data_IF_266788664584
#
_entry.id   IF_266788664584
#
_cell.length_a   1.000
_cell.length_b   1.000
_cell.length_c   1.000
_cell.angle_alpha   90.00
_cell.angle_beta   90.00
_cell.angle_gamma   90.00
#
_symmetry.space_group_name_H-M   'P 1'
#
loop_
_entity.id
_entity.type
_entity.pdbx_description
1 polymer ?
#
# COMPACT_ATOMS: atom_id res chain seq x y z
N UNK A 1 -20.10 28.65 8.41
CA UNK A 1 -19.53 28.53 6.80
C UNK A 1 -19.31 27.15 7.10
N UNK A 2 -20.67 26.68 5.53
CA UNK A 2 -20.60 24.83 5.66
C UNK A 2 -19.64 24.59 4.78
N UNK A 3 -18.96 23.05 5.30
CA UNK A 3 -18.10 23.12 4.19
C UNK A 3 -18.67 22.90 2.54
N UNK A 4 -17.75 22.78 1.44
CA UNK A 4 -18.31 22.84 0.43
C UNK A 4 -18.23 21.05 -0.26
N UNK A 5 -17.46 20.40 0.68
CA UNK A 5 -18.09 19.06 0.89
C UNK A 5 -17.83 18.57 2.20
N UNK A 6 -18.67 17.67 2.79
CA UNK A 6 -18.45 16.66 4.13
C UNK A 6 -18.28 15.30 3.54
N UNK A 7 -17.48 14.27 3.81
CA UNK A 7 -16.92 12.86 3.75
C UNK A 7 -17.12 12.22 5.25
N UNK A 8 -17.70 11.48 5.42
CA UNK A 8 -17.53 10.08 6.23
C UNK A 8 -16.57 9.60 6.41
N UNK A 9 -15.32 10.03 7.30
CA UNK A 9 -14.18 9.52 7.11
C UNK A 9 -14.32 8.31 8.45
N UNK A 10 -15.00 7.34 7.94
CA UNK A 10 -15.02 5.82 8.80
C UNK A 10 -13.56 4.94 8.51
N UNK A 11 -13.11 4.13 9.05
CA UNK A 11 -12.37 2.87 8.70
C UNK A 11 -12.74 1.85 7.57
N UNK A 12 -11.75 2.13 6.41
CA UNK A 12 -12.18 1.73 5.62
C UNK A 12 -11.62 0.12 5.82
N UNK A 13 -12.14 -0.85 5.34
CA UNK A 13 -11.48 -2.35 5.65
C UNK A 13 -10.48 -2.83 4.97
N UNK A 14 -9.33 -3.30 5.71
CA UNK A 14 -8.21 -3.02 4.56
C UNK A 14 -7.29 -4.79 5.12
N UNK A 15 -6.54 -4.80 3.90
CA UNK A 15 -6.31 -6.35 3.96
C UNK A 15 -4.76 -6.06 4.31
N UNK A 16 -4.02 -6.68 5.69
CA UNK A 16 -2.85 -6.23 5.92
C UNK A 16 -1.88 -7.41 5.86
N UNK A 17 -0.79 -7.10 5.63
CA UNK A 17 0.69 -8.28 4.92
C UNK A 17 1.70 -7.02 6.52
N UNK A 18 1.66 -8.44 7.54
CA UNK A 18 2.55 -7.64 7.96
C UNK A 18 4.22 -8.27 7.91
N UNK A 19 4.94 -7.63 8.27
CA UNK A 19 6.49 -8.23 8.48
C UNK A 19 7.38 -8.21 9.43
N UNK A 20 8.37 -9.52 9.45
CA UNK A 20 9.04 -9.11 11.08
C UNK A 20 10.69 -8.80 10.78
N UNK A 21 10.69 -7.67 10.41
CA UNK A 21 11.70 -7.11 10.07
C UNK A 21 11.94 -5.75 10.86
N UNK A 22 12.98 -5.22 10.93
CA UNK A 22 13.59 -3.67 11.60
C UNK A 22 12.83 -2.75 10.33
N UNK A 23 12.36 -1.45 10.98
CA UNK A 23 12.40 -0.25 9.81
C UNK A 23 13.14 0.12 9.09
N UNK A 24 14.45 -0.35 9.17
CA UNK A 24 15.50 -0.69 7.77
C UNK A 24 15.41 -1.26 6.96
N UNK A 25 14.74 -2.52 7.22
CA UNK A 25 14.74 -3.45 5.78
C UNK A 25 13.33 -3.25 5.64
N UNK A 26 12.52 -2.75 6.46
CA UNK A 26 11.24 -2.05 5.70
C UNK A 26 11.42 -1.49 4.32
N UNK A 27 12.30 -0.84 4.32
CA UNK A 27 12.81 0.00 3.16
C UNK A 27 13.16 -1.03 1.83
N UNK A 28 13.33 -2.03 1.86
CA UNK A 28 13.21 -3.44 1.08
C UNK A 28 12.14 -3.73 0.42
N UNK A 29 11.19 -3.89 1.42
CA UNK A 29 9.83 -3.80 0.58
C UNK A 29 9.26 -2.76 0.18
N UNK A 30 9.89 -1.30 0.16
CA UNK A 30 9.94 -0.58 -0.43
C UNK A 30 10.02 -0.25 -1.59
N UNK A 31 11.50 -0.66 -1.79
CA UNK A 31 11.71 -1.02 -2.87
C UNK A 31 11.61 -1.74 -3.97
N UNK A 32 10.94 -2.95 -3.27
CA UNK A 32 10.61 -3.92 -4.11
C UNK A 32 9.40 -3.77 -4.88
N UNK A 33 8.41 -2.33 -4.22
CA UNK A 33 7.03 -2.02 -4.81
C UNK A 33 7.42 -1.30 -6.05
N UNK A 34 8.63 -0.42 -5.96
CA UNK A 34 9.11 0.37 -6.95
C UNK A 34 9.53 -0.42 -8.05
N UNK A 35 10.26 -1.59 -7.91
CA UNK A 35 10.98 -2.54 -8.89
C UNK A 35 9.27 -3.15 -9.26
N UNK A 36 8.83 -3.71 -9.02
CA UNK A 36 7.48 -4.22 -9.76
C UNK A 36 6.67 -3.47 -10.27
N UNK A 37 6.65 -1.70 -9.90
CA UNK A 37 6.07 -0.71 -10.62
C UNK A 37 7.08 -0.56 -12.04
N UNK A 38 8.14 -0.41 -11.93
CA UNK A 38 8.93 -0.25 -12.92
C UNK A 38 8.82 -1.37 -14.20
N UNK A 39 8.39 -2.76 -13.80
CA UNK A 39 8.38 -3.62 -14.65
C UNK A 39 7.04 -4.06 -15.16
N UNK A 40 6.00 -3.04 -15.04
CA UNK A 40 4.72 -2.94 -15.16
C UNK A 40 4.40 -1.78 -15.91
N UNK A 41 5.83 -0.59 -16.13
CA UNK A 41 5.11 0.46 -16.43
C UNK A 41 4.90 1.15 -15.94
N UNK A 42 4.78 1.57 -14.20
CA UNK A 42 3.91 2.08 -13.76
C UNK A 42 5.20 3.27 -12.32
N UNK A 43 4.71 4.52 -13.09
CA UNK A 43 5.24 5.41 -11.78
C UNK A 43 4.53 5.43 -10.49
N UNK A 44 4.81 5.03 -9.67
CA UNK A 44 4.25 4.77 -8.29
C UNK A 44 4.03 6.23 -7.22
N UNK A 45 4.76 6.98 -7.96
CA UNK A 45 4.77 8.35 -7.34
C UNK A 45 3.47 9.06 -7.47
N UNK A 46 2.58 8.56 -8.15
CA UNK A 46 1.70 9.63 -8.71
C UNK A 46 0.42 9.12 -7.88
N UNK A 47 0.60 8.46 -6.69
CA UNK A 47 -0.18 8.32 -5.55
C UNK A 47 -1.10 7.17 -5.41
N UNK A 48 -0.59 6.20 -6.22
CA UNK A 48 -0.69 4.54 -5.91
C UNK A 48 -0.28 4.39 -4.55
N UNK A 49 0.53 5.00 -3.73
CA UNK A 49 0.87 4.39 -2.69
C UNK A 49 0.83 5.93 -1.61
N UNK A 50 0.61 5.08 0.01
CA UNK A 50 0.97 6.18 1.00
C UNK A 50 2.06 5.50 1.69
N UNK A 51 2.69 6.43 2.20
CA UNK A 51 3.97 6.04 3.39
C UNK A 51 3.51 6.24 4.76
N UNK A 52 3.57 6.01 5.39
CA UNK A 52 3.27 5.82 7.20
C UNK A 52 4.83 5.98 8.04
N UNK A 53 5.55 6.43 8.52
CA UNK A 53 6.37 7.10 9.42
C UNK A 53 5.75 6.59 10.91
N UNK A 54 6.91 6.05 11.96
CA UNK A 54 6.39 6.74 12.88
C UNK A 54 7.01 7.82 13.71
N UNK A 55 6.56 8.14 14.65
CA UNK A 55 7.35 9.49 15.25
C UNK A 55 8.74 10.17 15.35
N UNK A 56 9.76 8.41 15.11
CA UNK A 56 11.40 8.74 14.87
C UNK A 56 11.66 9.11 13.29
N UNK A 57 10.16 9.16 12.53
CA UNK A 57 10.09 9.32 10.81
C UNK A 57 10.91 8.13 10.07
N UNK A 58 11.14 6.87 11.14
CA UNK A 58 10.89 5.78 10.47
C UNK A 58 10.04 5.13 9.44
N UNK A 59 9.96 4.27 8.60
CA UNK A 59 8.93 3.98 7.48
C UNK A 59 8.33 3.08 8.30
N UNK A 60 6.98 2.47 8.54
CA UNK A 60 6.08 1.50 9.77
C UNK A 60 4.93 0.64 8.59
N UNK A 61 4.92 1.94 7.84
CA UNK A 61 3.49 1.02 6.76
C UNK A 61 3.33 1.82 5.31
N UNK A 62 3.35 0.93 4.62
CA UNK A 62 3.01 1.69 3.36
C UNK A 62 1.76 0.84 2.87
N UNK A 63 0.90 2.13 2.09
CA UNK A 63 -0.68 1.67 1.64
C UNK A 63 -1.01 1.54 0.13
N UNK A 64 -0.97 0.68 0.16
CA UNK A 64 -1.30 0.29 -1.37
C UNK A 64 -3.28 0.51 -2.03
N UNK A 65 -3.14 1.77 -2.36
CA UNK A 65 -4.89 1.76 -2.86
C UNK A 65 -5.18 0.62 -3.76
N UNK A 66 -6.67 0.82 -3.59
CA UNK A 66 -7.02 -0.60 -4.65
C UNK A 66 -8.24 0.85 -4.74
N UNK A 67 -8.39 0.46 -6.35
CA UNK A 67 -8.86 0.91 -7.42
C UNK A 67 -9.08 0.38 -8.97
N UNK A 68 -9.65 1.01 -9.97
CA UNK A 68 -9.62 0.78 -10.93
C UNK A 68 -8.09 1.13 -11.60
N UNK A 69 -7.38 2.19 -11.42
CA UNK A 69 -6.71 2.58 -11.68
C UNK A 69 -5.26 1.87 -11.06
N UNK A 70 -5.43 1.52 -9.81
CA UNK A 70 -4.20 0.84 -9.30
C UNK A 70 -4.34 -0.84 -9.16
N UNK A 71 -5.35 -1.07 -9.92
CA UNK A 71 -5.63 -2.78 -9.67
C UNK A 71 -4.26 -3.46 -10.43
N UNK A 72 -3.75 -3.06 -11.47
CA UNK A 72 -2.67 -3.67 -12.47
C UNK A 72 -1.40 -3.47 -11.52
N UNK A 73 -1.25 -2.53 -10.86
CA UNK A 73 0.18 -2.66 -9.50
C UNK A 73 -0.59 -3.52 -8.20
N UNK A 74 -1.69 -3.41 -7.39
CA UNK A 74 -2.10 -4.29 -6.87
C UNK A 74 -1.88 -5.37 -7.27
N UNK A 75 -2.68 -6.41 -8.27
CA UNK A 75 -2.53 -7.59 -8.84
C UNK A 75 -0.79 -8.57 -8.93
N UNK A 76 0.15 -7.37 -9.33
CA UNK A 76 1.48 -7.42 -9.53
C UNK A 76 2.08 -7.86 -8.21
N UNK A 77 1.85 -6.90 -7.43
CA UNK A 77 2.09 -7.05 -6.46
C UNK A 77 1.78 -8.00 -5.09
N UNK A 78 0.57 -8.97 -5.23
CA UNK A 78 -0.35 -9.82 -4.81
C UNK A 78 0.72 -11.21 -5.78
N UNK A 79 0.61 -11.29 -6.95
CA UNK A 79 1.47 -12.12 -7.51
C UNK A 79 2.88 -12.34 -6.75
N UNK A 80 3.73 -11.45 -6.68
CA UNK A 80 4.67 -11.20 -5.94
C UNK A 80 4.77 -11.90 -4.84
N UNK A 81 3.88 -11.79 -4.17
CA UNK A 81 4.16 -12.56 -2.71
C UNK A 81 3.17 -14.25 -2.54
N UNK A 82 2.44 -14.13 -3.38
CA UNK A 82 1.54 -15.22 -3.92
C UNK A 82 0.62 -15.59 -2.90
N UNK A 83 -0.13 -14.13 -2.95
CA UNK A 83 -1.47 -13.45 -2.27
C UNK A 83 -2.61 -13.85 -3.05
N UNK A 84 -2.88 -13.90 -4.18
CA UNK A 84 -3.58 -13.66 -5.19
C UNK A 84 -5.48 -14.28 -4.81
N UNK A 85 -5.02 -15.64 -4.28
CA UNK A 85 -6.46 -16.01 -3.43
C UNK A 85 -6.79 -15.82 -1.58
N UNK A 86 -7.62 -14.59 -1.91
CA UNK A 86 -7.99 -14.31 -0.71
C UNK A 86 -8.10 -13.14 -0.42
N UNK A 87 -8.09 -11.82 -0.87
CA UNK A 87 -7.83 -10.21 -0.55
C UNK A 87 -9.28 -9.65 -1.72
N UNK A 88 -9.83 -9.45 -0.81
CA UNK A 88 -11.04 -8.61 -1.59
C UNK A 88 -10.73 -7.48 -2.61
N UNK A 89 -11.39 -7.79 -3.88
CA UNK A 89 -10.91 -6.31 -4.77
C UNK A 89 -11.36 -5.22 -4.25
N UNK A 90 -11.97 -4.73 -3.06
CA UNK A 90 -12.43 -3.65 -2.85
C UNK A 90 -11.89 -3.08 -1.52
N UNK A 91 -10.39 -3.64 -0.94
CA UNK A 91 -9.84 -3.35 -0.16
C UNK A 91 -8.37 -3.28 -0.09
N UNK A 92 -7.89 -1.89 -0.04
CA UNK A 92 -6.62 -1.43 0.38
C UNK A 92 -5.70 -2.50 0.75
N UNK A 93 -4.42 -2.25 0.34
CA UNK A 93 -3.82 -3.34 1.25
C UNK A 93 -2.40 -2.70 1.96
N UNK A 94 -2.37 -3.03 2.98
CA UNK A 94 -1.47 -2.57 3.77
C UNK A 94 -0.34 -2.90 4.47
N UNK A 95 0.80 -2.76 4.22
CA UNK A 95 2.03 -3.38 4.20
C UNK A 95 2.31 -2.72 5.52
N UNK A 96 2.48 -3.42 6.55
CA UNK A 96 3.32 -3.38 7.92
C UNK A 96 4.46 -4.00 8.61
N UNK A 97 5.04 -3.12 9.35
CA UNK A 97 5.80 -3.91 10.68
C UNK A 97 4.93 -4.49 11.62
N UNK A 98 5.56 -5.61 12.31
CA UNK A 98 5.05 -5.85 13.77
C UNK A 98 5.63 -5.39 14.45
#
# INVERSE_FOLDING_TARGET
MKPEKSEVVTPKPYFKISFGCSNRKFYDVKNLLYQIADDIDIEIQDGYIDEKCDYEGDLEEIILFRGEREDKLVSAVLDHYGLTVGIPADMSIHLSIF
#
